data_IF_097260130215
#
_entry.id   IF_097260130215
#
_cell.length_a   1.000
_cell.length_b   1.000
_cell.length_c   1.000
_cell.angle_alpha   90.00
_cell.angle_beta   90.00
_cell.angle_gamma   90.00
#
_symmetry.space_group_name_H-M   'P 1'
#
loop_
_entity.id
_entity.type
_entity.pdbx_description
1 polymer ?
#
# COMPACT_ATOMS: atom_id res chain seq x y z
N UNK A 1 -9.59 -9.94 20.17
CA UNK A 1 -9.11 -8.70 19.42
C UNK A 1 -7.77 -8.28 19.14
N UNK A 2 -7.36 -8.42 18.08
CA UNK A 2 -5.73 -8.11 17.69
C UNK A 2 -6.11 -7.30 16.76
N UNK A 3 -4.42 -6.68 16.40
CA UNK A 3 -4.29 -6.02 15.25
C UNK A 3 -3.10 -6.59 14.23
N UNK A 4 -3.35 -6.15 12.82
CA UNK A 4 -2.74 -7.02 11.80
C UNK A 4 -2.03 -6.04 11.36
N UNK A 5 -0.54 -6.32 11.40
CA UNK A 5 0.16 -5.06 10.47
C UNK A 5 0.15 -5.54 8.37
N UNK A 6 0.08 -4.89 7.84
CA UNK A 6 0.13 -5.43 6.38
C UNK A 6 0.90 -4.65 6.02
N UNK A 7 1.47 -5.13 5.20
CA UNK A 7 2.43 -4.09 4.17
C UNK A 7 2.24 -4.58 2.72
N UNK A 8 2.17 -3.39 1.91
CA UNK A 8 1.50 -3.38 0.91
C UNK A 8 3.03 -2.87 -0.32
N UNK A 9 3.71 -3.55 -1.45
CA UNK A 9 4.30 -3.28 -2.46
C UNK A 9 3.43 -2.38 -3.51
N UNK A 10 3.37 -1.15 -3.76
CA UNK A 10 2.28 -0.51 -4.72
C UNK A 10 3.29 0.38 -5.53
N UNK A 11 2.88 -0.48 -7.07
CA UNK A 11 4.38 0.15 -8.29
C UNK A 11 2.92 1.03 -9.25
N UNK A 12 3.94 2.21 -8.97
CA UNK A 12 2.95 3.08 -10.00
C UNK A 12 2.82 2.72 -11.38
N UNK A 13 1.78 3.19 -12.62
CA UNK A 13 2.07 2.87 -13.36
C UNK A 13 2.68 3.89 -14.45
N UNK A 14 3.78 3.73 -14.43
CA UNK A 14 4.77 4.63 -15.15
C UNK A 14 5.66 5.69 -13.88
N UNK A 15 6.46 5.87 -14.14
CA UNK A 15 6.91 7.35 -13.30
C UNK A 15 6.32 8.04 -12.89
N UNK A 16 5.80 9.14 -14.18
CA UNK A 16 4.70 9.76 -13.98
C UNK A 16 3.95 9.99 -13.33
N UNK A 17 3.52 9.09 -12.80
CA UNK A 17 2.06 8.85 -11.92
C UNK A 17 2.50 8.39 -10.40
N UNK A 18 4.16 8.40 -10.39
CA UNK A 18 4.25 8.00 -9.11
C UNK A 18 4.03 9.11 -8.22
N UNK A 19 4.09 10.11 -8.10
CA UNK A 19 3.26 11.50 -7.20
C UNK A 19 1.97 11.12 -6.92
N UNK A 20 1.37 10.81 -8.04
CA UNK A 20 -0.30 10.85 -8.05
C UNK A 20 -0.63 9.65 -7.08
N UNK A 21 0.33 8.36 -7.41
CA UNK A 21 -0.02 7.37 -6.59
C UNK A 21 0.07 7.23 -5.07
N UNK A 22 1.80 8.38 -4.95
CA UNK A 22 1.60 8.57 -3.38
C UNK A 22 1.16 9.09 -2.84
N UNK A 23 0.22 10.50 -3.60
CA UNK A 23 -0.60 11.01 -2.97
C UNK A 23 -2.11 10.14 -2.13
N UNK A 24 -2.25 9.73 -3.40
CA UNK A 24 -4.05 8.15 -3.22
C UNK A 24 -3.25 7.94 -2.02
N UNK A 25 -1.73 6.59 -1.87
CA UNK A 25 -1.66 6.07 -0.94
C UNK A 25 -1.66 6.88 0.47
N UNK A 26 -0.97 8.44 0.71
CA UNK A 26 -0.96 9.02 1.70
C UNK A 26 -2.48 9.37 2.52
N UNK A 27 -3.46 9.17 1.47
CA UNK A 27 -5.10 9.67 1.88
C UNK A 27 -5.77 8.55 2.71
N UNK A 28 -5.03 7.19 2.50
CA UNK A 28 -5.40 6.29 3.25
C UNK A 28 -5.07 5.57 4.97
N UNK A 29 -4.31 7.02 4.89
CA UNK A 29 -3.46 7.32 6.42
C UNK A 29 -2.60 5.98 6.59
N UNK A 30 -1.31 5.48 5.78
CA UNK A 30 -0.85 4.81 6.07
C UNK A 30 0.24 5.31 7.80
N UNK A 31 0.42 3.93 8.26
CA UNK A 31 1.38 4.08 9.59
C UNK A 31 2.87 4.13 9.08
N UNK A 32 2.74 3.49 8.13
CA UNK A 32 4.24 4.14 7.22
C UNK A 32 3.99 4.27 6.36
N UNK A 33 4.70 5.19 4.91
CA UNK A 33 4.95 5.18 3.39
C UNK A 33 6.25 5.53 3.67
N UNK A 34 7.39 4.14 2.28
CA UNK A 34 8.39 4.90 2.02
C UNK A 34 8.37 4.22 0.82
N UNK A 35 9.03 4.96 -0.07
CA UNK A 35 9.82 5.05 -1.61
C UNK A 35 10.96 3.88 -1.50
N UNK A 36 10.62 3.05 -1.97
CA UNK A 36 11.59 1.80 -2.92
C UNK A 36 12.09 1.96 -4.07
N UNK A 37 13.59 2.18 -4.14
CA UNK A 37 14.12 2.59 -5.62
C UNK A 37 14.00 0.67 -6.26
N UNK A 38 13.63 0.69 -6.83
CA UNK A 38 13.55 -0.05 -7.77
C UNK A 38 14.56 -0.19 -9.32
N UNK A 39 14.91 -1.05 -10.29
CA UNK A 39 15.66 -1.19 -11.34
C UNK A 39 15.58 0.06 -12.33
N UNK A 40 16.46 0.16 -12.84
CA UNK A 40 15.95 1.91 -14.22
C UNK A 40 15.28 3.10 -13.45
N UNK A 41 15.50 3.41 -12.93
CA UNK A 41 14.88 4.61 -12.38
C UNK A 41 13.45 4.77 -11.72
N UNK A 42 12.78 3.55 -11.71
CA UNK A 42 11.72 3.28 -10.98
C UNK A 42 11.28 2.86 -9.57
N UNK A 43 10.23 3.26 -8.98
CA UNK A 43 10.26 3.31 -7.65
C UNK A 43 8.96 2.97 -7.33
N UNK A 44 8.90 1.97 -6.20
CA UNK A 44 7.57 1.27 -5.59
C UNK A 44 7.64 2.36 -4.66
N UNK A 45 6.30 1.85 -3.86
CA UNK A 45 6.14 2.48 -2.20
C UNK A 45 6.11 1.38 -1.50
N UNK A 46 6.67 1.18 -0.27
CA UNK A 46 6.01 0.44 0.64
C UNK A 46 5.15 0.91 1.37
N UNK A 47 4.14 0.36 1.65
CA UNK A 47 2.71 0.98 2.26
C UNK A 47 2.83 0.09 3.86
N UNK A 48 2.52 0.37 4.65
CA UNK A 48 2.60 -0.46 5.95
C UNK A 48 1.24 0.65 6.59
N UNK A 49 0.10 -0.47 7.07
CA UNK A 49 -1.22 0.21 7.82
C UNK A 49 -1.08 -1.45 8.77
N UNK A 50 -1.87 -0.52 10.11
CA UNK A 50 -1.97 -1.20 10.88
C UNK A 50 -3.58 -1.24 11.02
N UNK A 51 -4.21 -2.73 10.97
CA UNK A 51 -5.75 -2.52 10.58
C UNK A 51 -5.99 -3.45 11.66
N UNK A 52 -7.48 -3.45 12.11
CA UNK A 52 -8.12 -4.03 13.48
C UNK A 52 -8.30 -5.34 12.08
N UNK A 53 -8.25 -6.69 13.33
CA UNK A 53 -8.27 -8.17 12.70
C UNK A 53 -9.55 -8.33 13.05
N UNK A 54 -10.58 -7.97 11.69
CA UNK A 54 -12.02 -8.17 11.76
C UNK A 54 -12.20 -8.32 10.32
N UNK A 55 -13.68 -9.11 10.34
CA UNK A 55 -14.10 -9.65 8.86
C UNK A 55 -14.21 -8.46 8.30
N UNK A 56 -13.71 -8.38 6.57
CA UNK A 56 -13.93 -7.57 5.86
C UNK A 56 -13.32 -6.54 5.87
N UNK A 57 -12.22 -6.23 6.89
CA UNK A 57 -10.89 -5.17 6.96
C UNK A 57 -10.23 -5.40 5.47
N UNK A 58 -9.44 -6.42 5.90
CA UNK A 58 -8.39 -6.36 4.72
C UNK A 58 -9.27 -6.18 3.24
N UNK A 59 -10.09 -6.96 3.07
CA UNK A 59 -10.62 -6.90 2.11
C UNK A 59 -11.24 -5.32 1.51
N UNK A 60 -11.57 -4.12 2.04
CA UNK A 60 -11.54 -3.12 2.19
C UNK A 60 -10.17 -2.79 1.99
N UNK A 61 -9.47 -2.87 2.62
CA UNK A 61 -7.94 -1.71 2.37
C UNK A 61 -7.57 -2.72 0.96
N UNK A 62 -7.85 -3.43 0.43
CA UNK A 62 -7.23 -4.25 -0.93
C UNK A 62 -8.17 -3.33 -2.10
N UNK A 63 -9.39 -2.96 -1.96
CA UNK A 63 -10.07 -2.45 -2.28
C UNK A 63 -10.07 -1.20 -2.77
N UNK A 64 -9.80 -0.54 -1.83
CA UNK A 64 -8.68 0.70 -2.12
C UNK A 64 -7.79 1.27 -2.41
N UNK A 65 -6.92 0.23 -1.87
CA UNK A 65 -5.30 0.05 -2.77
C UNK A 65 -5.55 0.29 -4.19
N UNK A 66 -6.56 -0.91 -4.70
CA UNK A 66 -6.69 -1.34 -5.83
C UNK A 66 -7.55 -0.26 -7.15
N UNK A 67 -8.02 0.77 -6.24
CA UNK A 67 -9.05 1.75 -7.04
C UNK A 67 -8.14 2.86 -6.70
N UNK A 68 -6.60 2.95 -6.74
CA UNK A 68 -5.72 4.04 -6.98
C UNK A 68 -5.69 4.34 -8.47
N UNK A 69 -5.70 5.55 -8.79
CA UNK A 69 -5.79 6.02 -10.00
C UNK A 69 -4.71 6.27 -11.01
N UNK A 70 -3.82 5.18 -11.31
CA UNK A 70 -2.44 5.54 -11.88
C UNK A 70 -1.54 4.39 -11.29
N UNK A 71 -2.38 3.52 -10.71
CA UNK A 71 -1.59 2.10 -9.96
C UNK A 71 -1.17 1.18 -11.48
N UNK A 72 0.15 0.49 -11.25
CA UNK A 72 0.35 -0.16 -11.94
C UNK A 72 0.14 -1.63 -11.46
N UNK A 73 0.65 -1.84 -10.10
CA UNK A 73 -0.13 -2.79 -9.50
C UNK A 73 0.15 -2.75 -7.96
N UNK A 74 -0.50 -3.74 -6.97
CA UNK A 74 -0.05 -3.60 -5.58
C UNK A 74 0.22 -4.99 -5.38
N UNK A 75 0.89 -5.57 -4.41
CA UNK A 75 0.91 -6.53 -3.82
C UNK A 75 1.54 -6.46 -2.29
N UNK A 76 0.48 -7.64 -2.25
CA UNK A 76 0.90 -7.88 -0.18
C UNK A 76 1.98 -8.39 0.37
N UNK A 77 2.49 -7.79 0.75
CA UNK A 77 4.36 -8.56 1.33
C UNK A 77 4.08 -9.19 2.16
N UNK A 78 4.03 -8.56 3.06
CA UNK A 78 4.00 -8.81 4.58
C UNK A 78 2.56 -9.06 5.17
N UNK A 79 1.63 -10.27 5.89
CA UNK A 79 0.90 -9.84 6.65
C UNK A 79 0.91 -10.46 8.14
N UNK A 80 1.12 -9.65 8.94
CA UNK A 80 1.33 -10.44 10.17
C UNK A 80 0.97 -9.77 11.56
N UNK A 81 0.60 -10.39 12.59
CA UNK A 81 -0.49 -10.00 13.85
C UNK A 81 0.74 -9.46 14.70
N UNK A 82 -0.19 -8.31 15.13
CA UNK A 82 0.54 -6.92 16.00
C UNK A 82 -0.07 -7.54 17.31
N UNK A 83 0.67 -7.92 18.27
CA UNK A 83 0.22 -7.86 19.65
C UNK A 83 0.08 -6.85 20.30
#
# INVERSE_FOLDING_TARGET
MGEVIVVFRIMPDGPENFEKVKKACEALKPDRLEEEPIAFGLKALKFTKIIPDGPGVMDKLENDINSIKGLGSAENILTSRAM
#
